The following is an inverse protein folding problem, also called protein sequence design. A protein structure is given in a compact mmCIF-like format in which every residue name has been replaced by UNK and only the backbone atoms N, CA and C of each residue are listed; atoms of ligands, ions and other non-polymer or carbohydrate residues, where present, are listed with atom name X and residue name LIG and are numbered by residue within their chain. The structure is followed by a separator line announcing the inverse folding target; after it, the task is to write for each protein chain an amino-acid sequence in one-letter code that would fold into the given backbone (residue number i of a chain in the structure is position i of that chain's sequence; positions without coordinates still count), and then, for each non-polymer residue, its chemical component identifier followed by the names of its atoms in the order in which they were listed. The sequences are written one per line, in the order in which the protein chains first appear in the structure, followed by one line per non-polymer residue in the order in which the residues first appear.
data_IF_514354242425
#
_entry.id   IF_514354242425
#
_cell.length_a   1.000
_cell.length_b   1.000
_cell.length_c   1.000
_cell.angle_alpha   90.00
_cell.angle_beta   90.00
_cell.angle_gamma   90.00
#
_symmetry.space_group_name_H-M   'P 1'
#
loop_
_entity.id
_entity.type
_entity.pdbx_description
1 polymer ?
#
# COMPACT_ATOMS: atom_id res chain seq x y z
N UNK A 1 9.62 -19.79 -28.28
CA UNK A 1 8.95 -18.79 -26.88
C UNK A 1 9.39 -17.14 -28.03
N UNK A 2 8.63 -16.03 -27.55
CA UNK A 2 9.41 -14.98 -27.44
C UNK A 2 9.92 -14.96 -26.49
N UNK A 3 11.15 -13.59 -26.35
CA UNK A 3 11.76 -13.54 -25.21
C UNK A 3 11.02 -12.95 -23.87
N UNK A 4 9.81 -12.34 -24.33
CA UNK A 4 8.74 -11.90 -23.55
C UNK A 4 7.90 -12.87 -22.55
N UNK A 5 7.80 -14.04 -23.70
CA UNK A 5 7.35 -15.27 -23.08
C UNK A 5 7.86 -15.86 -21.51
N UNK A 6 9.20 -16.38 -22.21
CA UNK A 6 10.33 -16.31 -21.30
C UNK A 6 10.60 -15.74 -19.96
N UNK A 7 10.39 -14.47 -20.06
CA UNK A 7 10.64 -13.55 -19.14
C UNK A 7 9.97 -13.33 -17.94
N UNK A 8 8.41 -13.67 -18.85
CA UNK A 8 7.41 -14.09 -17.88
C UNK A 8 7.42 -15.04 -16.82
N UNK A 9 7.43 -16.40 -17.64
CA UNK A 9 7.32 -17.34 -16.59
C UNK A 9 8.56 -17.67 -15.81
N UNK A 10 9.68 -17.09 -15.65
CA UNK A 10 11.13 -17.00 -14.97
C UNK A 10 10.54 -15.76 -13.67
N UNK A 11 9.42 -14.77 -13.73
CA UNK A 11 9.06 -13.87 -12.70
C UNK A 11 7.76 -14.62 -12.20
N UNK A 12 6.79 -15.33 -12.98
CA UNK A 12 6.08 -16.64 -12.28
C UNK A 12 6.68 -17.79 -10.95
N UNK A 13 7.82 -17.85 -11.87
CA UNK A 13 8.70 -18.79 -10.75
C UNK A 13 9.08 -18.40 -9.85
N UNK A 14 9.78 -16.82 -9.88
CA UNK A 14 9.91 -16.29 -8.62
C UNK A 14 8.72 -15.95 -7.88
N UNK A 15 8.21 -15.56 -8.13
CA UNK A 15 6.81 -15.42 -7.56
C UNK A 15 6.25 -16.57 -6.89
N UNK A 16 6.31 -17.04 -7.09
CA UNK A 16 5.82 -18.93 -6.50
C UNK A 16 6.87 -19.27 -5.67
N UNK A 17 7.81 -18.99 -5.88
CA UNK A 17 8.95 -19.75 -4.92
C UNK A 17 8.74 -18.44 -3.62
N UNK A 18 8.95 -17.83 -3.79
CA UNK A 18 8.42 -16.26 -2.71
C UNK A 18 7.04 -16.81 -2.29
N UNK A 19 6.38 -17.19 -2.09
CA UNK A 19 5.54 -17.47 -1.61
C UNK A 19 4.28 -16.23 -1.99
N UNK A 20 4.38 -15.27 -2.93
CA UNK A 20 3.48 -14.29 -3.83
C UNK A 20 2.36 -15.22 -4.42
N UNK A 21 2.72 -16.18 -5.10
CA UNK A 21 1.54 -16.96 -5.92
C UNK A 21 1.30 -18.18 -5.21
N UNK A 22 0.10 -18.25 -4.56
CA UNK A 22 -0.12 -19.71 -3.81
C UNK A 22 -1.52 -20.23 -4.64
N UNK A 23 -2.66 -19.55 -5.21
CA UNK A 23 -3.45 -19.63 -6.17
C UNK A 23 -3.17 -20.31 -7.86
N UNK A 24 -3.51 -21.30 -8.47
CA UNK A 24 -2.95 -21.23 -9.65
C UNK A 24 -3.58 -20.78 -10.78
N UNK A 25 -4.87 -20.60 -10.49
CA UNK A 25 -5.71 -19.16 -11.32
C UNK A 25 -5.02 -17.98 -11.37
N UNK A 26 -4.96 -17.28 -10.05
CA UNK A 26 -3.89 -16.42 -10.36
C UNK A 26 -2.48 -16.70 -10.95
N UNK A 27 -1.26 -17.58 -11.12
CA UNK A 27 -0.52 -17.92 -11.14
C UNK A 27 -0.58 -18.05 -12.99
N UNK A 28 -1.60 -18.44 -13.55
CA UNK A 28 -2.47 -18.68 -15.00
C UNK A 28 -2.00 -17.15 -15.56
N UNK A 29 -3.55 -16.16 -14.60
CA UNK A 29 -3.02 -14.69 -15.05
C UNK A 29 -2.18 -14.03 -15.48
N UNK A 30 -0.54 -14.26 -14.30
CA UNK A 30 0.08 -13.78 -14.81
C UNK A 30 1.29 -14.21 -15.66
N UNK A 31 0.63 -15.53 -16.04
CA UNK A 31 1.31 -16.31 -17.38
C UNK A 31 1.14 -15.60 -18.15
N UNK A 32 0.00 -15.49 -18.74
CA UNK A 32 -0.74 -14.74 -19.50
C UNK A 32 -0.80 -13.76 -19.92
N UNK A 33 -1.10 -12.81 -18.77
CA UNK A 33 -1.06 -11.21 -19.12
C UNK A 33 0.12 -10.64 -19.58
N UNK A 34 0.16 -9.78 -20.73
CA UNK A 34 1.46 -9.82 -21.12
C UNK A 34 1.99 -8.28 -20.49
N UNK A 35 2.46 -7.93 -19.24
CA UNK A 35 2.90 -6.89 -18.63
C UNK A 35 3.42 -5.67 -19.57
N UNK A 36 4.21 -6.02 -20.43
CA UNK A 36 5.06 -5.66 -21.27
C UNK A 36 4.10 -4.33 -22.23
N UNK A 37 2.60 -4.99 -22.24
CA UNK A 37 1.55 -3.89 -23.20
C UNK A 37 1.07 -2.65 -22.12
N UNK A 38 1.17 -2.96 -21.19
CA UNK A 38 0.67 -2.10 -20.15
C UNK A 38 1.75 -0.93 -19.69
N UNK A 39 3.31 -0.79 -20.22
CA UNK A 39 4.43 -0.35 -20.13
C UNK A 39 4.20 0.25 -21.58
N UNK A 40 3.91 0.46 -22.76
CA UNK A 40 4.22 0.89 -23.95
C UNK A 40 4.95 2.05 -24.19
N UNK A 41 4.66 2.94 -23.11
CA UNK A 41 5.13 4.23 -23.32
C UNK A 41 6.29 4.42 -22.20
N UNK A 42 7.03 3.41 -22.06
CA UNK A 42 7.84 2.88 -21.06
C UNK A 42 8.10 3.20 -19.83
N UNK A 43 9.07 3.13 -18.78
CA UNK A 43 9.35 3.28 -17.71
C UNK A 43 10.55 3.69 -17.28
N UNK A 44 10.99 4.27 -16.22
CA UNK A 44 11.99 5.13 -15.49
C UNK A 44 12.54 4.42 -14.72
N UNK A 45 13.74 3.52 -15.09
CA UNK A 45 14.45 3.14 -14.19
C UNK A 45 15.61 4.03 -13.63
N UNK A 46 15.86 3.46 -11.96
CA UNK A 46 17.19 4.64 -11.48
C UNK A 46 18.69 5.02 -12.31
N UNK A 47 18.96 3.52 -12.89
CA UNK A 47 20.38 3.29 -13.58
C UNK A 47 20.31 4.24 -15.03
N UNK A 48 19.33 3.92 -15.81
CA UNK A 48 18.69 3.89 -17.33
C UNK A 48 18.26 5.34 -17.55
N UNK A 49 17.48 5.93 -16.78
CA UNK A 49 16.77 7.04 -16.95
C UNK A 49 15.32 6.34 -17.46
N UNK A 50 14.77 7.20 -18.57
CA UNK A 50 13.51 6.12 -19.28
C UNK A 50 13.73 5.25 -20.05
N UNK A 51 13.49 4.05 -20.00
CA UNK A 51 13.34 2.96 -20.84
C UNK A 51 12.41 2.55 -21.61
N UNK A 52 11.78 2.66 -23.09
CA UNK A 52 11.20 2.63 -23.52
C UNK A 52 10.85 1.25 -24.46
N UNK A 53 9.91 0.76 -25.53
CA UNK A 53 10.05 -1.00 -26.08
C UNK A 53 11.01 -0.46 -27.18
N UNK A 54 11.97 -1.48 -26.84
CA UNK A 54 13.08 -1.59 -27.97
C UNK A 54 14.18 -1.35 -27.83
N UNK A 55 14.14 -0.61 -26.41
CA UNK A 55 15.97 -0.41 -25.92
C UNK A 55 16.01 -1.68 -25.07
N UNK A 56 17.26 -1.37 -24.97
CA UNK A 56 18.57 -2.89 -24.55
C UNK A 56 17.89 -2.75 -23.00
N UNK A 57 17.53 -3.74 -22.53
CA UNK A 57 17.30 -4.25 -21.22
C UNK A 57 15.57 -3.84 -20.81
N UNK A 58 14.96 -3.18 -21.41
CA UNK A 58 13.46 -3.21 -21.37
C UNK A 58 12.40 -4.06 -20.89
N UNK A 59 12.56 -5.38 -22.04
CA UNK A 59 11.85 -6.41 -21.43
C UNK A 59 12.66 -7.36 -19.98
N UNK A 60 13.55 -7.28 -20.14
CA UNK A 60 14.08 -7.32 -18.75
C UNK A 60 13.78 -6.54 -17.71
N UNK A 61 13.71 -4.91 -17.80
CA UNK A 61 13.25 -4.53 -16.63
C UNK A 61 11.57 -4.31 -16.44
N UNK A 62 10.76 -4.65 -17.15
CA UNK A 62 9.39 -5.16 -17.53
C UNK A 62 9.02 -6.29 -16.40
N UNK A 63 10.03 -7.10 -16.78
CA UNK A 63 9.56 -8.69 -15.68
C UNK A 63 10.51 -8.67 -14.66
N UNK A 64 11.04 -7.99 -13.96
CA UNK A 64 11.67 -7.56 -12.54
C UNK A 64 10.27 -7.79 -11.69
N UNK A 65 10.72 -8.70 -10.33
CA UNK A 65 9.54 -7.97 -9.23
C UNK A 65 9.99 -6.86 -8.59
N UNK A 66 9.44 -5.69 -9.28
CA UNK A 66 9.90 -4.36 -9.38
C UNK A 66 8.70 -3.68 -9.28
N UNK A 67 8.44 -2.31 -8.63
CA UNK A 67 7.19 -0.82 -8.99
C UNK A 67 8.29 -0.52 -9.95
N UNK A 68 7.57 -0.06 -11.20
CA UNK A 68 8.02 0.71 -12.19
C UNK A 68 7.38 2.57 -12.68
N UNK A 69 8.04 3.15 -12.11
CA UNK A 69 7.23 4.20 -12.26
C UNK A 69 7.11 4.50 -13.80
N UNK A 70 5.99 4.73 -14.28
CA UNK A 70 5.43 5.30 -15.68
C UNK A 70 5.09 6.89 -15.74
N UNK A 71 5.09 7.91 -14.99
CA UNK A 71 4.99 8.95 -14.92
C UNK A 71 5.80 9.79 -13.96
N UNK A 72 6.30 10.99 -14.06
CA UNK A 72 6.66 12.13 -13.51
C UNK A 72 5.97 13.66 -13.55
N UNK A 73 5.88 13.98 -12.53
CA UNK A 73 5.46 15.46 -12.65
C UNK A 73 6.35 16.43 -11.32
N UNK A 74 6.80 17.32 -12.01
CA UNK A 74 8.20 18.11 -11.32
C UNK A 74 9.47 17.36 -10.28
N UNK A 75 9.82 16.36 -11.48
CA UNK A 75 10.67 14.73 -10.95
C UNK A 75 10.24 14.28 -9.64
N UNK A 76 8.85 14.31 -9.66
CA UNK A 76 8.18 12.98 -8.48
C UNK A 76 7.97 11.77 -9.36
N UNK A 77 7.28 10.78 -8.33
CA UNK A 77 6.64 10.03 -9.42
C UNK A 77 5.10 10.37 -9.29
N UNK A 78 4.39 9.79 -9.79
CA UNK A 78 2.93 10.22 -9.82
C UNK A 78 2.23 9.25 -10.49
N UNK A 79 2.37 8.17 -11.30
CA UNK A 79 2.09 6.95 -11.49
C UNK A 79 2.96 6.06 -11.60
N UNK A 80 2.92 4.59 -11.53
CA UNK A 80 3.28 3.32 -11.68
C UNK A 80 3.07 2.38 -12.03
N UNK A 81 3.39 1.41 -12.40
CA UNK A 81 3.27 -0.43 -12.18
C UNK A 81 3.28 -0.79 -11.12
N UNK A 82 2.86 -1.20 -10.22
CA UNK A 82 2.98 -2.24 -8.90
C UNK A 82 3.93 -2.89 -9.16
N UNK A 83 4.42 -3.39 -8.09
CA UNK A 83 5.54 -4.49 -7.73
C UNK A 83 4.67 -5.68 -8.21
N UNK A 84 4.87 -6.90 -8.58
CA UNK A 84 4.27 -7.98 -8.86
C UNK A 84 3.91 -9.10 -8.15
N UNK A 85 4.62 -9.24 -6.89
CA UNK A 85 4.65 -9.75 -5.45
C UNK A 85 3.31 -8.65 -4.67
N UNK A 86 2.91 -7.81 -4.78
CA UNK A 86 2.41 -7.12 -3.47
C UNK A 86 1.16 -6.84 -4.64
N UNK A 87 1.18 -7.01 -5.96
CA UNK A 87 -0.18 -7.21 -6.46
C UNK A 87 -0.82 -8.24 -6.19
N UNK A 88 0.00 -9.67 -6.50
CA UNK A 88 -0.45 -10.86 -6.34
C UNK A 88 -0.83 -11.08 -4.81
N UNK A 89 0.09 -10.53 -3.95
CA UNK A 89 -0.88 -10.51 -2.69
C UNK A 89 -2.41 -9.98 -2.50
N UNK A 90 -1.98 -8.62 -2.92
CA UNK A 90 -3.31 -7.92 -2.70
C UNK A 90 -4.93 -8.57 -3.39
N UNK A 91 -4.56 -8.97 -4.76
CA UNK A 91 -5.49 -9.86 -5.34
C UNK A 91 -5.86 -10.92 -4.62
N UNK A 92 -4.75 -11.72 -3.90
CA UNK A 92 -5.63 -13.24 -3.03
C UNK A 92 -5.86 -12.86 -1.97
N UNK A 93 -5.35 -11.82 -0.93
CA UNK A 93 -6.43 -11.27 0.14
C UNK A 93 -7.48 -10.57 -0.38
N UNK A 94 -7.76 -9.95 -1.50
CA UNK A 94 -8.76 -9.70 -1.84
C UNK A 94 -9.80 -10.66 -2.03
N UNK A 95 -9.53 -11.70 -2.50
CA UNK A 95 -10.41 -13.27 -2.69
C UNK A 95 -11.00 -13.36 -4.01
N UNK A 96 -10.37 -12.49 -5.18
CA UNK A 96 -11.04 -12.22 -6.63
C UNK A 96 -11.32 -13.62 -7.07
N UNK A 97 -12.72 -13.60 -7.75
CA UNK A 97 -13.27 -14.66 -8.10
C UNK A 97 -14.13 -14.43 -9.50
N UNK A 98 -14.35 -15.34 -10.11
CA UNK A 98 -15.41 -15.43 -11.55
C UNK A 98 -16.77 -14.88 -11.33
N UNK A 99 -16.79 -13.90 -12.03
CA UNK A 99 -18.34 -13.42 -11.75
C UNK A 99 -18.50 -12.47 -10.92
N UNK A 100 -17.47 -11.70 -9.97
CA UNK A 100 -16.96 -10.85 -9.26
C UNK A 100 -17.24 -9.48 -9.96
N UNK A 101 -18.15 -8.29 -9.11
CA UNK A 101 -17.64 -6.98 -9.46
C UNK A 101 -16.91 -6.38 -8.22
N UNK A 102 -15.44 -5.55 -9.32
CA UNK A 102 -14.60 -5.07 -8.23
C UNK A 102 -14.77 -3.91 -9.06
N UNK A 103 -14.72 -2.74 -7.80
CA UNK A 103 -13.88 -1.81 -7.61
C UNK A 103 -12.79 -1.45 -7.59
N UNK A 104 -11.72 -1.01 -8.41
CA UNK A 104 -10.16 -0.37 -8.60
C UNK A 104 -10.41 0.49 -8.60
N UNK A 105 -9.69 1.79 -7.20
CA UNK A 105 -9.20 3.17 -7.23
C UNK A 105 -7.44 2.95 -7.49
N UNK A 106 -7.48 3.70 -8.22
CA UNK A 106 -6.22 3.58 -8.75
C UNK A 106 -5.89 2.76 -9.56
N UNK A 107 -5.94 2.97 -11.47
CA UNK A 107 -5.92 2.38 -12.69
C UNK A 107 -4.46 1.89 -12.69
N UNK A 108 -3.32 3.29 -12.86
CA UNK A 108 -2.02 3.15 -13.06
C UNK A 108 -1.99 2.87 -14.48
N UNK A 109 -1.44 1.80 -15.04
CA UNK A 109 -0.94 1.54 -16.08
C UNK A 109 -2.39 0.39 -16.39
N UNK A 110 -3.11 -0.05 -15.98
CA UNK A 110 -4.32 -1.12 -15.79
C UNK A 110 -3.86 -2.60 -15.89
N UNK A 111 -2.61 -2.75 -15.28
CA UNK A 111 -2.11 -4.38 -15.73
C UNK A 111 -2.68 -5.35 -14.48
N UNK A 112 -3.00 -4.23 -13.23
CA UNK A 112 -3.80 -4.99 -12.08
C UNK A 112 -5.36 -5.19 -12.43
N UNK A 113 -5.99 -4.31 -13.30
CA UNK A 113 -7.29 -4.86 -13.71
C UNK A 113 -7.28 -5.73 -14.86
N UNK A 114 -6.49 -6.07 -15.66
CA UNK A 114 -6.08 -7.01 -16.41
C UNK A 114 -6.39 -8.20 -16.00
N UNK A 115 -5.12 -8.40 -14.35
CA UNK A 115 -5.08 -9.67 -14.06
C UNK A 115 -6.11 -10.17 -13.18
N UNK A 116 -7.15 -8.96 -12.72
CA UNK A 116 -8.76 -9.76 -11.99
C UNK A 116 -9.33 -9.50 -13.14
N UNK A 117 -9.42 -9.39 -13.86
CA UNK A 117 -10.03 -9.69 -15.21
C UNK A 117 -10.01 -10.93 -16.16
N UNK A 118 -8.34 -11.90 -16.10
CA UNK A 118 -8.15 -12.73 -15.97
C UNK A 118 -9.01 -14.04 -15.08
N UNK A 119 -9.33 -13.34 -14.09
CA UNK A 119 -9.51 -14.30 -12.94
C UNK A 119 -11.35 -14.46 -13.39
N UNK A 120 -11.83 -13.86 -14.18
CA UNK A 120 -13.00 -13.67 -14.01
C UNK A 120 -14.07 -12.49 -14.08
N UNK A 121 -13.52 -11.64 -13.19
CA UNK A 121 -14.16 -10.71 -12.49
C UNK A 121 -14.46 -9.57 -13.93
N UNK A 122 -15.77 -8.53 -13.57
CA UNK A 122 -15.77 -7.73 -14.34
C UNK A 122 -15.16 -6.45 -12.57
N UNK A 123 -14.32 -5.66 -13.85
CA UNK A 123 -13.41 -4.78 -13.26
C UNK A 123 -13.57 -3.50 -13.51
N UNK A 124 -14.34 -2.03 -12.85
CA UNK A 124 -14.20 -0.90 -12.45
C UNK A 124 -13.26 -0.47 -12.30
N UNK A 125 -12.09 0.05 -12.90
CA UNK A 125 -11.25 1.42 -12.36
C UNK A 125 -11.59 2.47 -12.30
N UNK A 126 -10.94 3.29 -11.47
CA UNK A 126 -11.11 4.78 -12.08
C UNK A 126 -9.74 5.35 -11.15
N UNK A 127 -9.38 6.29 -12.16
CA UNK A 127 -8.04 7.83 -11.98
C UNK A 127 -8.61 8.51 -11.76
N UNK A 128 -7.77 9.55 -11.50
CA UNK A 128 -8.04 10.78 -11.10
C UNK A 128 -7.45 11.15 -12.65
N UNK A 129 -6.33 10.83 -12.76
CA UNK A 129 -5.33 11.27 -13.99
C UNK A 129 -5.91 11.12 -15.18
N UNK A 130 -6.63 12.08 -16.01
CA UNK A 130 -7.49 11.49 -17.51
C UNK A 130 -6.46 11.03 -18.54
N UNK A 131 -5.42 11.57 -18.92
CA UNK A 131 -4.17 10.69 -19.54
C UNK A 131 -3.54 9.27 -19.09
N UNK A 132 -3.58 9.16 -17.57
CA UNK A 132 -3.14 7.81 -17.28
C UNK A 132 -4.25 6.75 -17.24
N UNK A 133 -5.67 7.33 -16.96
CA UNK A 133 -6.76 6.60 -17.42
C UNK A 133 -6.88 5.97 -18.84
N UNK A 134 -7.00 6.98 -19.82
CA UNK A 134 -6.89 6.59 -21.21
C UNK A 134 -5.64 5.81 -21.60
N UNK A 135 -4.51 5.91 -21.12
CA UNK A 135 -3.77 5.06 -21.80
C UNK A 135 -3.55 3.48 -21.04
N UNK A 136 -4.01 3.23 -19.62
CA UNK A 136 -5.04 1.93 -19.24
C UNK A 136 -5.85 1.61 -19.81
N UNK A 137 -7.11 2.24 -20.35
CA UNK A 137 -7.97 1.90 -21.44
C UNK A 137 -7.62 1.19 -22.84
N UNK A 138 -6.60 2.06 -23.25
CA UNK A 138 -5.91 1.76 -24.53
C UNK A 138 -4.93 0.59 -24.20
N UNK A 139 -4.16 0.06 -23.11
CA UNK A 139 -3.42 -0.85 -22.96
C UNK A 139 -4.48 -2.00 -22.86
N UNK A 140 -5.63 -2.38 -22.10
CA UNK A 140 -6.57 -3.35 -21.46
C UNK A 140 -6.95 -3.83 -23.12
N UNK A 141 -7.41 -2.40 -23.90
CA UNK A 141 -7.83 -2.84 -25.26
C UNK A 141 -7.07 -3.90 -26.30
N UNK A 142 -5.57 -3.13 -26.20
CA UNK A 142 -4.13 -3.74 -27.09
C UNK A 142 -4.21 -5.28 -26.65
N UNK A 143 -4.39 -5.28 -25.16
CA UNK A 143 -4.04 -6.86 -24.83
C UNK A 143 -5.49 -7.72 -24.78
N UNK A 144 -6.35 -7.23 -25.38
CA UNK A 144 -7.39 -7.92 -25.82
C UNK A 144 -8.66 -7.88 -24.22
N UNK A 145 -8.11 -8.02 -23.57
CA UNK A 145 -9.08 -7.95 -22.31
C UNK A 145 -10.49 -6.96 -21.76
N UNK A 146 -11.58 -8.21 -21.82
CA UNK A 146 -12.84 -7.58 -21.80
C UNK A 146 -13.89 -7.25 -20.51
N UNK A 147 -13.06 -8.19 -19.73
CA UNK A 147 -13.53 -8.26 -18.18
C UNK A 147 -13.16 -6.95 -17.68
N UNK A 148 -12.84 -5.90 -18.15
CA UNK A 148 -12.01 -4.66 -17.50
C UNK A 148 -12.42 -3.07 -18.37
N UNK A 149 -12.71 -2.10 -17.23
CA UNK A 149 -12.76 -0.72 -18.11
C UNK A 149 -12.42 0.17 -17.02
N UNK A 150 -11.90 0.96 -17.59
CA UNK A 150 -11.83 2.40 -16.73
C UNK A 150 -12.10 3.53 -17.03
N UNK A 151 -12.34 4.81 -15.93
CA UNK A 151 -13.22 5.64 -16.08
C UNK A 151 -11.92 6.74 -15.74
N UNK A 152 -12.61 7.81 -15.58
CA UNK A 152 -11.81 9.14 -15.16
C UNK A 152 -12.47 9.67 -14.23
N UNK A 153 -12.22 9.46 -12.77
CA UNK A 153 -13.34 9.71 -11.61
C UNK A 153 -12.11 9.99 -10.54
N UNK A 154 -12.55 11.16 -9.66
CA UNK A 154 -12.53 11.08 -8.08
C UNK A 154 -12.92 9.89 -7.17
N UNK A 155 -11.18 9.09 -7.09
CA UNK A 155 -11.77 7.66 -6.41
C UNK A 155 -12.04 7.56 -5.05
N UNK A 156 -12.23 8.83 -4.11
CA UNK A 156 -12.87 9.25 -3.12
C UNK A 156 -14.41 8.78 -3.26
N UNK A 157 -14.81 9.08 -4.53
CA UNK A 157 -16.61 8.89 -4.31
C UNK A 157 -16.70 7.34 -5.08
N UNK A 158 -15.93 6.64 -5.60
CA UNK A 158 -16.26 5.13 -6.28
C UNK A 158 -16.25 5.44 -7.41
N UNK A 159 -17.56 4.81 -7.43
CA UNK A 159 -18.69 4.82 -8.98
C UNK A 159 -19.54 4.28 -9.15
N UNK A 160 -20.33 4.78 -8.72
CA UNK A 160 -22.03 4.71 -7.72
C UNK A 160 -22.66 4.27 -8.82
N UNK A 161 -22.37 4.28 -10.08
CA UNK A 161 -23.58 3.70 -11.29
C UNK A 161 -22.95 2.34 -11.41
N UNK A 162 -21.51 1.80 -11.23
CA UNK A 162 -21.41 0.39 -11.54
C UNK A 162 -21.59 -0.50 -9.98
N UNK A 163 -22.32 0.25 -9.07
CA UNK A 163 -22.55 -0.61 -7.54
C UNK A 163 -23.64 -1.28 -7.32
N UNK A 164 -23.50 -2.23 -7.04
CA UNK A 164 -22.57 -2.47 -5.71
C UNK A 164 -21.94 -3.61 -6.47
N UNK A 165 -20.78 -3.44 -5.97
CA UNK A 165 -19.34 -4.46 -5.36
C UNK A 165 -19.00 -5.59 -4.90
N UNK A 166 -18.54 -6.69 -5.21
CA UNK A 166 -18.32 -7.68 -3.89
C UNK A 166 -16.99 -7.27 -3.74
N UNK A 167 -15.95 -6.20 -4.00
CA UNK A 167 -14.56 -5.60 -3.42
C UNK A 167 -14.20 -4.67 -3.77
N UNK A 168 -13.57 -4.12 -2.87
CA UNK A 168 -12.80 -2.83 -3.63
C UNK A 168 -11.44 -3.08 -3.66
N UNK A 169 -10.48 -2.87 -4.55
CA UNK A 169 -9.33 -2.65 -4.37
C UNK A 169 -8.43 -1.17 -4.52
N UNK A 170 -7.80 -1.25 -3.77
CA UNK A 170 -6.86 0.35 -3.91
C UNK A 170 -5.65 0.45 -3.39
N UNK A 171 -5.34 1.02 -5.10
CA UNK A 171 -4.05 0.52 -5.12
C UNK A 171 -3.06 1.74 -5.31
N UNK A 172 -3.27 3.12 -4.60
CA UNK A 172 -2.68 3.83 -3.93
C UNK A 172 -2.89 4.63 -2.47
N UNK A 173 -1.84 5.07 -2.07
CA UNK A 173 -1.22 4.57 -0.21
C UNK A 173 -2.49 6.37 0.17
N UNK A 174 -3.66 5.67 0.58
CA UNK A 174 -5.11 6.73 1.47
C UNK A 174 -4.78 6.70 2.66
N UNK A 175 -5.32 7.82 3.37
CA UNK A 175 -5.05 8.17 4.80
C UNK A 175 -6.01 7.76 5.54
N UNK A 176 -7.33 7.31 4.44
CA UNK A 176 -8.38 6.46 5.14
C UNK A 176 -9.44 5.78 4.43
N UNK A 177 -10.49 5.11 4.78
CA UNK A 177 -11.25 4.66 3.95
C UNK A 177 -12.43 5.25 3.59
N UNK A 178 -12.92 5.68 2.19
CA UNK A 178 -13.99 6.40 2.06
C UNK A 178 -15.33 5.99 2.46
N UNK A 179 -15.77 6.45 2.61
CA UNK A 179 -17.74 6.17 3.15
C UNK A 179 -18.08 5.55 2.01
N UNK A 180 -17.84 6.45 0.95
CA UNK A 180 -18.59 6.21 -0.25
C UNK A 180 -18.34 4.89 -1.29
N UNK A 181 -16.76 3.67 -0.62
CA UNK A 181 -16.70 2.53 -0.99
C UNK A 181 -17.48 1.43 0.14
N UNK A 182 -17.65 1.53 1.19
CA UNK A 182 -18.56 1.40 2.15
C UNK A 182 -19.95 1.21 1.65
N UNK A 183 -20.29 2.01 1.49
CA UNK A 183 -22.09 2.13 0.84
C UNK A 183 -21.99 1.46 -0.91
N UNK A 184 -21.29 1.25 -1.31
CA UNK A 184 -21.12 0.79 -2.62
C UNK A 184 -20.42 -0.49 -2.77
N UNK A 185 -20.47 -1.22 -1.57
CA UNK A 185 -20.04 -2.47 -1.04
C UNK A 185 -21.43 -3.46 -1.03
N UNK A 186 -21.60 -4.73 -1.16
CA UNK A 186 -22.57 -5.75 -1.23
C UNK A 186 -22.04 -5.92 0.84
N UNK A 187 -23.05 -6.82 1.12
CA UNK A 187 -23.44 -7.04 2.42
C UNK A 187 -22.16 -8.23 2.44
N UNK A 188 -21.32 -8.37 3.50
CA UNK A 188 -20.03 -9.69 3.76
C UNK A 188 -18.77 -8.95 2.36
N UNK A 189 -18.92 -7.83 1.81
CA UNK A 189 -18.06 -7.20 0.61
C UNK A 189 -16.82 -6.82 1.84
N UNK A 190 -16.04 -6.70 0.87
CA UNK A 190 -14.24 -6.62 1.41
C UNK A 190 -13.34 -5.65 0.67
N UNK A 191 -13.04 -4.53 1.19
CA UNK A 191 -12.19 -3.67 0.80
C UNK A 191 -10.33 -4.32 1.18
N UNK A 192 -9.53 -3.66 0.15
CA UNK A 192 -8.23 -4.35 0.50
C UNK A 192 -7.49 -2.42 0.08
N UNK A 193 -7.04 -2.54 0.95
CA UNK A 193 -6.14 -0.89 0.46
C UNK A 193 -5.46 -0.51 1.45
N UNK A 194 -3.97 0.50 0.73
CA UNK A 194 -3.02 0.60 1.51
C UNK A 194 -3.21 1.90 2.46
N UNK A 195 -3.30 1.37 3.82
CA UNK A 195 -3.90 2.67 4.67
C UNK A 195 -2.40 3.41 5.62
N UNK A 196 -2.68 4.82 5.42
CA UNK A 196 -1.70 5.64 5.86
C UNK A 196 -1.90 5.07 7.92
N UNK A 197 -0.04 4.51 8.00
CA UNK A 197 -0.22 4.39 9.46
C UNK A 197 1.23 4.41 9.77
N UNK A 198 1.89 5.13 11.03
CA UNK A 198 3.22 5.39 11.20
C UNK A 198 4.18 5.81 9.98
N UNK A 199 3.36 6.69 9.41
CA UNK A 199 4.48 7.06 8.46
C UNK A 199 4.57 5.80 7.08
N UNK A 200 4.31 5.19 7.10
CA UNK A 200 3.93 3.89 6.01
C UNK A 200 2.67 3.62 5.52
N UNK A 201 2.33 2.60 4.62
CA UNK A 201 0.96 2.40 3.82
C UNK A 201 1.21 0.70 3.75
N UNK A 202 1.14 0.35 5.13
CA UNK A 202 0.57 -1.12 5.24
C UNK A 202 -1.21 -1.51 4.91
N UNK A 203 -0.66 -2.49 3.52
CA UNK A 203 -1.96 -3.04 3.24
C UNK A 203 -2.68 -3.56 4.48
N UNK A 204 -3.78 -3.07 4.58
CA UNK A 204 -5.12 -3.58 5.29
C UNK A 204 -5.92 -4.02 4.88
N UNK A 205 -6.41 -5.28 4.93
CA UNK A 205 -8.10 -5.60 4.84
C UNK A 205 -8.94 -4.86 5.90
N UNK A 206 -10.32 -4.34 4.87
CA UNK A 206 -11.49 -4.09 5.93
C UNK A 206 -12.58 -4.69 5.55
N UNK A 207 -13.12 -4.97 6.69
CA UNK A 207 -14.64 -5.46 6.46
C UNK A 207 -15.90 -4.80 7.37
N UNK A 208 -17.47 -5.61 7.38
CA UNK A 208 -18.09 -4.78 8.21
C UNK A 208 -18.50 -5.89 9.07
N UNK A 209 -19.09 -5.99 10.22
CA UNK A 209 -19.35 -7.55 10.78
C UNK A 209 -20.97 -7.51 10.69
N UNK A 210 -21.13 -8.94 9.79
CA UNK A 210 -23.02 -8.78 9.40
C UNK A 210 -24.17 -8.77 10.25
N UNK A 211 -23.56 -7.92 11.34
CA UNK A 211 -25.18 -7.74 12.75
C UNK A 211 -25.08 -6.06 12.62
N UNK A 212 -24.30 -5.60 11.50
CA UNK A 212 -23.97 -3.65 10.86
C UNK A 212 -25.43 -3.53 10.79
N UNK A 213 -26.82 -2.95 11.14
CA UNK A 213 -27.70 -1.89 10.34
C UNK A 213 -27.34 -0.93 9.70
N UNK A 214 -27.38 -0.92 8.15
CA UNK A 214 -26.83 0.20 7.76
C UNK A 214 -27.73 1.31 8.07
N UNK A 215 -27.02 2.78 9.37
CA UNK A 215 -27.54 3.22 9.59
C UNK A 215 -27.95 4.44 8.19
N UNK A 216 -29.23 5.36 8.45
CA UNK A 216 -29.77 5.41 7.85
C UNK A 216 -28.94 7.24 7.13
N UNK A 217 -29.15 7.85 5.86
CA UNK A 217 -28.02 8.89 5.40
C UNK A 217 -28.16 9.74 6.04
N UNK A 218 -26.60 10.57 6.55
CA UNK A 218 -26.40 11.27 7.59
C UNK A 218 -24.94 10.76 8.70
N UNK A 219 -23.91 9.74 7.46
CA UNK A 219 -22.82 9.63 8.30
C UNK A 219 -23.02 9.78 9.86
N UNK A 220 -23.30 8.46 10.49
CA UNK A 220 -22.93 8.52 12.16
C UNK A 220 -22.07 7.49 11.94
N UNK A 221 -21.22 7.48 12.91
CA UNK A 221 -19.83 6.83 13.41
C UNK A 221 -20.38 4.92 13.37
N UNK A 222 -20.09 4.45 12.55
CA UNK A 222 -19.98 2.84 12.69
C UNK A 222 -18.87 2.53 13.81
N UNK A 223 -20.01 1.48 14.30
CA UNK A 223 -18.68 0.88 15.37
C UNK A 223 -18.39 -0.23 14.63
N UNK A 224 -19.05 -0.93 13.20
CA UNK A 224 -19.05 -2.27 13.30
C UNK A 224 -18.02 -2.34 12.14
N UNK A 225 -17.32 -1.42 11.88
CA UNK A 225 -15.99 -1.39 10.58
C UNK A 225 -14.89 -1.71 11.16
N UNK A 226 -14.13 -2.76 10.49
CA UNK A 226 -13.14 -3.09 11.37
C UNK A 226 -12.03 -3.25 9.78
N UNK A 227 -10.36 -3.53 10.53
CA UNK A 227 -9.30 -3.27 9.49
C UNK A 227 -8.23 -4.30 10.73
N UNK A 228 -8.35 -5.49 9.56
CA UNK A 228 -6.76 -6.38 10.24
C UNK A 228 -5.45 -6.16 9.14
N UNK A 229 -4.30 -6.44 9.51
CA UNK A 229 -3.05 -5.88 8.72
C UNK A 229 -2.80 -7.30 7.73
N UNK A 230 -2.12 -7.17 6.72
CA UNK A 230 -2.11 -7.95 5.65
C UNK A 230 -0.27 -8.01 5.50
N UNK A 231 0.28 -6.92 4.90
CA UNK A 231 1.56 -6.67 4.87
C UNK A 231 2.12 -5.63 5.38
N UNK A 232 3.46 -5.02 5.12
CA UNK A 232 4.28 -3.60 5.12
C UNK A 232 4.50 -3.56 3.70
N UNK A 233 3.78 -2.41 3.40
CA UNK A 233 4.17 -1.95 2.30
C UNK A 233 4.17 -0.37 2.01
N UNK A 234 5.03 0.27 0.87
CA UNK A 234 4.99 1.80 0.69
C UNK A 234 4.18 1.91 -0.36
N UNK A 235 3.75 2.90 -0.64
CA UNK A 235 2.58 3.09 -1.86
C UNK A 235 2.70 4.84 -2.16
N UNK A 236 2.85 5.05 -3.78
CA UNK A 236 2.58 6.64 -3.58
C UNK A 236 1.17 6.97 -3.24
N UNK A 237 1.06 8.58 -2.41
CA UNK A 237 0.21 8.56 -1.86
C UNK A 237 -1.30 9.66 -2.85
N UNK A 238 -2.48 8.80 -2.43
CA UNK A 238 -3.78 9.41 -3.49
C UNK A 238 -3.45 11.06 -3.14
N UNK A 239 -4.02 11.62 -4.23
CA UNK A 239 -4.19 13.33 -4.29
C UNK A 239 -6.14 13.01 -3.81
N UNK A 240 -6.33 14.39 -3.29
CA UNK A 240 -7.10 15.26 -3.23
C UNK A 240 -7.89 14.90 -1.43
N UNK A 241 -8.86 14.19 -0.98
CA UNK A 241 -9.73 13.84 0.17
C UNK A 241 -8.96 12.78 0.54
N UNK A 242 -8.07 11.98 -0.20
CA UNK A 242 -7.96 10.51 -0.02
C UNK A 242 -6.16 10.96 0.33
N UNK A 243 -5.61 11.60 0.23
CA UNK A 243 -4.27 11.88 0.31
C UNK A 243 -4.37 13.13 1.26
N UNK A 244 -5.29 13.75 1.78
CA UNK A 244 -5.20 14.64 2.47
C UNK A 244 -4.36 14.33 4.55
N UNK A 245 -3.92 15.22 4.53
CA UNK A 245 -2.79 15.33 5.84
C UNK A 245 -3.28 14.46 6.98
N UNK A 246 -3.75 13.41 7.61
CA UNK A 246 -4.64 13.45 9.07
C UNK A 246 -3.35 13.98 9.77
N UNK A 247 -3.56 14.39 11.06
CA UNK A 247 -2.41 14.91 12.24
C UNK A 247 -1.46 13.70 12.52
N UNK A 248 -2.18 12.29 12.62
CA UNK A 248 -1.33 11.14 12.63
C UNK A 248 -0.84 10.57 11.43
N UNK A 249 -1.79 10.81 10.62
CA UNK A 249 -1.21 9.81 9.60
C UNK A 249 -0.06 9.95 8.61
N UNK A 250 0.24 11.19 8.29
CA UNK A 250 1.53 11.55 7.98
C UNK A 250 1.70 13.06 8.13
N UNK A 251 3.31 12.53 9.34
CA UNK A 251 3.92 13.81 9.84
C UNK A 251 4.49 14.54 8.99
N UNK A 252 4.39 15.71 8.96
CA UNK A 252 5.08 16.51 7.19
C UNK A 252 6.06 16.18 7.77
N UNK A 253 6.80 15.98 5.64
CA UNK A 253 8.55 15.38 5.88
C UNK A 253 9.35 15.87 7.04
N UNK A 254 9.86 15.43 7.69
CA UNK A 254 11.64 15.73 8.01
C UNK A 254 12.32 15.90 7.34
N UNK A 255 12.97 16.97 7.83
CA UNK A 255 13.61 16.95 6.91
C UNK A 255 15.19 16.46 7.55
N UNK A 256 16.19 15.93 6.45
CA UNK A 256 17.54 14.99 6.93
C UNK A 256 18.30 15.94 7.87
N UNK A 257 18.15 17.47 7.34
CA UNK A 257 18.92 18.96 8.58
C UNK A 257 18.12 18.42 9.66
N UNK A 258 16.88 18.23 10.18
CA UNK A 258 16.12 18.30 11.37
C UNK A 258 17.19 16.91 12.53
N UNK A 259 17.80 16.17 11.79
CA UNK A 259 17.93 15.34 12.72
C UNK A 259 19.98 15.19 12.74
N UNK A 260 20.30 16.88 13.22
CA UNK A 260 21.97 16.62 13.11
C UNK A 260 22.38 15.44 14.40
N UNK A 261 23.03 14.69 13.66
CA UNK A 261 24.34 13.72 14.60
C UNK A 261 23.10 13.11 15.34
N UNK A 262 22.34 11.87 14.75
CA UNK A 262 22.09 10.86 15.63
C UNK A 262 23.03 9.85 16.16
N UNK A 263 23.44 9.81 17.51
CA UNK A 263 24.10 9.41 18.47
C UNK A 263 23.75 7.67 18.77
N UNK A 264 24.75 6.36 18.36
CA UNK A 264 24.09 5.22 19.34
C UNK A 264 23.82 5.63 20.70
N UNK A 265 22.51 4.95 21.07
CA UNK A 265 22.33 5.28 22.61
C UNK A 265 22.12 3.36 23.17
N UNK A 266 21.52 2.98 22.33
CA UNK A 266 21.19 1.19 22.74
C UNK A 266 22.14 1.01 21.59
N UNK A 267 22.97 -0.68 21.95
CA UNK A 267 23.07 -1.53 20.90
C UNK A 267 21.90 -2.49 20.49
N UNK A 268 22.48 -3.46 19.58
CA UNK A 268 22.22 -3.58 18.47
C UNK A 268 21.16 -5.33 19.57
N UNK A 269 19.78 -5.53 19.54
CA UNK A 269 19.05 -6.45 20.26
C UNK A 269 19.34 -7.60 19.38
N UNK A 270 19.80 -7.71 18.18
CA UNK A 270 19.51 -9.18 17.40
C UNK A 270 21.05 -9.29 16.83
N UNK A 271 21.41 -10.67 16.48
CA UNK A 271 22.76 -10.86 16.14
C UNK A 271 22.91 -10.33 14.34
N UNK A 272 21.37 -10.72 14.06
CA UNK A 272 21.50 -10.07 12.62
C UNK A 272 19.99 -9.81 12.29
N UNK A 273 20.54 -8.58 11.64
CA UNK A 273 18.93 -7.49 11.20
C UNK A 273 17.88 -7.69 10.61
N UNK A 274 16.46 -7.72 11.10
CA UNK A 274 15.72 -8.39 10.52
C UNK A 274 15.61 -7.87 8.67
N UNK A 275 14.73 -8.64 8.37
CA UNK A 275 14.47 -8.51 6.96
C UNK A 275 13.75 -7.67 6.49
N UNK A 276 13.36 -6.79 5.59
CA UNK A 276 12.54 -5.48 4.87
C UNK A 276 11.25 -5.94 6.03
N UNK A 277 10.76 -7.64 5.35
CA UNK A 277 8.86 -7.91 6.13
C UNK A 277 9.32 -7.62 7.57
N UNK A 278 9.65 -8.37 8.22
CA UNK A 278 10.41 -7.95 9.83
C UNK A 278 9.96 -6.63 10.40
N UNK A 279 11.10 -6.04 9.90
CA UNK A 279 11.45 -4.54 10.46
C UNK A 279 10.04 -3.48 9.95
N UNK A 280 8.98 -4.13 8.96
CA UNK A 280 8.14 -3.40 8.82
C UNK A 280 6.86 -3.89 10.02
N UNK A 281 6.79 -4.95 10.53
CA UNK A 281 6.44 -5.66 11.38
C UNK A 281 6.28 -4.91 12.89
N UNK A 282 7.66 -4.92 13.09
CA UNK A 282 8.22 -4.09 14.05
C UNK A 282 7.72 -2.62 13.99
N UNK A 283 7.88 -1.76 12.62
CA UNK A 283 7.62 -0.48 13.03
C UNK A 283 6.10 -0.29 12.72
N UNK A 284 5.18 -1.02 12.52
CA UNK A 284 3.89 -1.16 12.53
C UNK A 284 3.58 -1.05 13.80
N UNK A 285 3.66 -2.61 14.83
CA UNK A 285 3.53 -2.56 16.02
C UNK A 285 4.37 -1.14 17.00
N UNK A 286 5.02 -0.94 16.54
CA UNK A 286 5.43 0.46 17.35
C UNK A 286 4.85 2.01 17.47
N UNK A 287 4.07 1.80 16.02
CA UNK A 287 3.07 2.81 15.39
C UNK A 287 1.86 2.71 16.24
N UNK A 288 1.43 1.39 16.29
CA UNK A 288 0.38 1.26 17.02
C UNK A 288 -0.24 1.45 18.47
N UNK A 289 1.24 1.27 18.98
CA UNK A 289 0.87 2.00 20.57
C UNK A 289 1.67 3.28 20.49
N UNK A 290 2.47 3.98 20.08
CA UNK A 290 2.96 5.36 20.25
C UNK A 290 2.78 6.28 18.62
N UNK A 291 2.04 6.98 18.74
CA UNK A 291 1.48 8.37 18.14
C UNK A 291 2.70 9.24 17.08
N UNK A 292 3.96 9.02 18.22
CA UNK A 292 5.13 9.85 17.28
C UNK A 292 5.70 9.13 16.82
N UNK A 293 5.63 7.69 16.29
CA UNK A 293 6.20 6.82 15.46
C UNK A 293 5.52 7.10 13.91
N UNK A 294 6.82 7.33 12.82
CA UNK A 294 7.02 7.72 11.63
C UNK A 294 7.84 7.41 11.11
N UNK A 295 8.07 7.30 9.80
CA UNK A 295 8.99 7.22 8.87
C UNK A 295 9.86 8.09 8.37
N UNK A 296 11.36 8.17 8.52
CA UNK A 296 11.75 9.74 8.07
C UNK A 296 13.70 9.20 8.18
N UNK A 297 13.83 10.25 7.06
CA UNK A 297 15.04 9.52 6.63
C UNK A 297 16.24 9.89 8.05
N UNK A 298 17.05 8.89 7.90
CA UNK A 298 18.52 9.54 9.17
C UNK A 298 19.66 9.16 8.18
N UNK A 299 20.63 9.24 8.90
CA UNK A 299 21.92 8.89 8.35
C UNK A 299 22.45 7.42 8.05
N UNK A 300 22.21 6.78 6.66
CA UNK A 300 22.24 5.34 6.77
C UNK A 300 20.70 5.12 6.19
N UNK A 301 19.91 5.66 6.30
CA UNK A 301 18.65 5.32 5.32
C UNK A 301 17.14 5.77 5.87
N UNK A 302 16.32 5.51 5.39
CA UNK A 302 14.82 5.50 6.19
C UNK A 302 14.29 4.54 6.81
N UNK A 303 13.82 4.96 7.95
CA UNK A 303 13.22 3.68 8.84
C UNK A 303 12.29 4.37 9.65
N UNK A 304 11.98 3.73 10.77
CA UNK A 304 11.44 4.00 11.57
C UNK A 304 11.64 5.02 12.84
N UNK A 305 11.19 5.39 13.06
CA UNK A 305 11.28 6.74 14.42
C UNK A 305 10.24 7.32 14.95
N UNK A 306 10.79 7.54 16.48
CA UNK A 306 9.61 8.82 16.93
C UNK A 306 10.13 9.88 17.51
N UNK A 307 8.94 10.81 16.76
CA UNK A 307 9.87 12.14 16.18
C UNK A 307 9.09 12.81 18.08
N UNK A 308 9.49 14.01 18.61
CA UNK A 308 9.16 15.10 19.47
C UNK A 308 8.11 15.78 18.46
N UNK A 309 7.36 16.79 19.38
CA UNK A 309 6.45 17.59 18.98
C UNK A 309 6.74 18.69 18.25
N UNK A 310 7.88 18.76 18.09
CA UNK A 310 9.29 20.38 17.67
C UNK A 310 9.55 19.73 16.76
N UNK A 311 9.48 17.94 16.73
CA UNK A 311 10.30 17.51 15.10
C UNK A 311 12.05 18.22 15.30
N UNK A 312 12.33 17.92 16.18
CA UNK A 312 13.60 18.64 16.50
C UNK A 312 14.57 17.64 17.28
N UNK A 313 13.80 16.50 17.56
CA UNK A 313 14.65 15.30 18.47
C UNK A 313 13.81 14.60 18.21
N UNK A 314 14.07 13.54 18.52
CA UNK A 314 13.50 11.90 18.75
C UNK A 314 14.64 10.45 18.96
N UNK A 315 14.52 9.63 18.18
CA UNK A 315 14.75 8.30 18.40
C UNK A 315 14.56 7.44 16.98
N UNK A 316 15.63 6.99 16.14
CA UNK A 316 15.49 5.66 15.27
C UNK A 316 15.89 4.35 15.97
N UNK A 317 14.60 3.80 15.37
CA UNK A 317 14.64 2.33 15.28
C UNK A 317 15.56 1.47 15.05
N UNK A 318 16.39 0.96 14.40
CA UNK A 318 17.09 0.02 12.94
C UNK A 318 16.27 -1.49 13.14
N UNK A 319 16.75 -2.03 11.91
CA UNK A 319 16.18 -3.19 11.94
C UNK A 319 17.22 -4.39 12.27
N UNK A 320 18.30 -3.79 13.54
CA UNK A 320 19.02 -4.84 14.69
C UNK A 320 18.57 -4.76 15.98
N UNK A 321 17.52 -3.43 16.00
CA UNK A 321 16.75 -3.15 16.90
C UNK A 321 17.69 -2.27 17.96
N UNK A 322 19.10 -1.64 17.13
CA UNK A 322 20.17 -0.88 17.98
C UNK A 322 18.43 0.73 17.92
N UNK A 323 19.55 1.96 18.55
CA UNK A 323 18.44 2.94 18.74
C UNK A 323 19.63 4.15 18.51
N UNK A 324 19.25 4.88 17.88
CA UNK A 324 20.05 6.12 17.37
C UNK A 324 19.00 7.27 18.19
N UNK A 325 19.55 8.38 18.83
CA UNK A 325 18.68 9.18 19.35
C UNK A 325 19.31 10.88 19.59
N UNK A 326 18.39 11.57 19.08
CA UNK A 326 19.11 13.46 18.53
C UNK A 326 18.07 13.97 19.87
N UNK A 327 18.82 14.89 20.04
CA UNK A 327 18.18 16.48 20.49
C UNK A 327 18.05 16.28 21.77
N UNK A 328 17.74 17.12 22.18
CA UNK A 328 17.41 17.88 23.89
C UNK A 328 17.19 16.56 24.87
N UNK A 329 16.19 15.68 24.36
CA UNK A 329 15.93 14.92 25.07
C UNK A 329 15.91 13.06 24.66
N UNK A 330 17.13 13.21 23.74
CA UNK A 330 17.95 11.98 23.55
C UNK A 330 17.50 10.86 24.08
N UNK A 331 18.06 10.97 25.24
CA UNK A 331 17.98 9.78 26.29
C UNK A 331 16.40 9.17 26.49
N UNK A 332 15.69 10.22 26.92
CA UNK A 332 14.10 9.82 27.27
C UNK A 332 13.98 9.16 26.01
N UNK A 333 13.83 9.64 24.62
CA UNK A 333 13.45 9.01 23.62
C UNK A 333 14.51 8.01 23.08
N UNK A 334 15.32 7.75 23.70
CA UNK A 334 15.86 6.23 23.08
C UNK A 334 15.18 5.09 24.03
N UNK A 335 14.97 5.55 25.42
CA UNK A 335 14.40 4.80 26.48
C UNK A 335 13.22 4.51 26.25
N UNK A 336 12.00 5.70 25.72
CA UNK A 336 10.87 5.07 25.02
C UNK A 336 11.07 4.06 23.93
N UNK A 337 11.89 4.38 22.71
CA UNK A 337 11.50 3.61 22.17
C UNK A 337 12.38 1.91 22.60
N UNK A 338 13.39 1.83 23.21
CA UNK A 338 13.84 0.73 23.74
C UNK A 338 12.73 0.06 24.55
N UNK A 339 12.14 0.69 25.36
CA UNK A 339 10.37 -0.03 25.79
C UNK A 339 9.77 -0.76 24.88
N UNK A 340 9.39 -0.11 23.99
CA UNK A 340 8.28 -0.17 22.44
C UNK A 340 8.79 -1.52 22.14
N UNK A 341 10.36 -1.77 21.54
CA UNK A 341 11.46 -2.77 20.82
C UNK A 341 11.10 -3.68 21.88
N UNK A 342 11.53 -3.90 23.09
CA UNK A 342 11.27 -4.95 23.94
C UNK A 342 9.95 -5.08 23.86
N UNK A 343 8.96 -4.39 24.18
CA UNK A 343 7.37 -5.26 24.29
C UNK A 343 7.21 -5.74 22.33
N UNK A 344 7.41 -5.41 22.32
CA UNK A 344 7.20 -6.57 20.62
C UNK A 344 8.01 -7.20 20.49
N UNK A 345 9.09 -7.55 21.09
CA UNK A 345 10.00 -8.72 21.47
C UNK A 345 9.27 -9.65 22.09
N UNK A 346 8.93 -9.20 23.24
CA UNK A 346 8.41 -10.03 24.19
C UNK A 346 7.15 -10.41 23.77
N UNK A 347 6.07 -9.81 23.44
CA UNK A 347 5.19 -10.41 22.45
C UNK A 347 5.43 -11.41 21.26
N UNK A 348 6.47 -12.05 21.22
CA UNK A 348 6.87 -13.24 20.57
C UNK A 348 6.90 -12.26 18.92
N UNK A 349 7.34 -11.31 18.80
CA UNK A 349 7.58 -10.54 17.40
C UNK A 349 6.40 -10.47 16.59
N UNK A 350 5.31 -10.11 17.15
CA UNK A 350 3.96 -10.01 15.84
C UNK A 350 3.84 -9.40 15.02
N UNK A 351 3.71 -10.34 13.85
CA UNK A 351 3.42 -9.57 12.55
C UNK A 351 2.27 -8.87 12.15
N UNK A 352 2.42 -8.03 11.13
CA UNK A 352 1.28 -7.02 10.86
C UNK A 352 0.13 -7.79 10.62
N UNK A 353 -0.45 -8.94 10.42
CA UNK A 353 -1.40 -9.91 10.20
C UNK A 353 -2.42 -10.08 11.61
N UNK A 354 -1.43 -10.29 12.80
CA UNK A 354 -2.09 -10.46 13.87
C UNK A 354 -2.58 -8.98 14.91
N UNK A 355 -2.64 -7.60 13.77
CA UNK A 355 -3.11 -6.56 14.31
C UNK A 355 -4.72 -6.28 13.65
N UNK A 356 -5.70 -5.90 14.26
CA UNK A 356 -6.94 -5.65 14.27
C UNK A 356 -7.24 -4.31 15.18
N UNK A 357 -8.17 -3.34 14.27
CA UNK A 357 -8.58 -2.36 14.47
C UNK A 357 -9.84 -2.27 14.26
N UNK A 358 -10.62 -0.70 15.27
CA UNK A 358 -12.07 -0.71 15.05
C UNK A 358 -11.69 0.57 14.24
N UNK A 359 -12.53 1.01 12.64
CA UNK A 359 -12.49 2.23 12.14
C UNK A 359 -13.17 2.89 12.84
N UNK A 360 -13.11 4.29 12.83
CA UNK A 360 -13.81 5.15 13.19
C UNK A 360 -13.90 6.53 12.01
N UNK A 361 -14.98 7.24 12.31
CA UNK A 361 -15.14 8.15 10.86
C UNK A 361 -14.29 9.45 11.69
N UNK A 362 -13.89 10.53 11.12
CA UNK A 362 -12.96 11.10 11.05
C UNK A 362 -12.70 12.26 9.59
N UNK A 363 -11.09 12.77 10.22
CA UNK A 363 -11.24 13.69 9.09
C UNK A 363 -11.95 14.76 8.62
N UNK A 364 -11.98 15.68 7.55
CA UNK A 364 -12.27 16.93 7.21
C UNK A 364 -13.70 16.63 6.57
N UNK A 365 -14.73 17.35 7.94
CA UNK A 365 -16.51 16.79 7.35
C UNK A 365 -17.09 17.45 6.48
N UNK A 366 -16.22 17.87 5.09
CA UNK A 366 -16.92 17.93 3.60
C UNK A 366 -16.14 16.56 2.97
N UNK A 367 -15.32 15.97 3.57
CA UNK A 367 -14.89 14.49 2.80
C UNK A 367 -14.64 13.39 3.95
N UNK A 368 -15.07 12.84 5.14
CA UNK A 368 -14.70 12.37 5.80
C UNK A 368 -14.46 11.34 5.62
N UNK A 369 -13.51 10.43 6.10
CA UNK A 369 -12.66 9.11 5.62
C UNK A 369 -12.99 8.17 7.36
N UNK A 370 -12.84 6.70 7.38
CA UNK A 370 -12.60 5.92 8.48
C UNK A 370 -11.26 5.54 8.67
N UNK A 371 -10.97 6.08 9.57
CA UNK A 371 -9.31 5.94 10.17
C UNK A 371 -9.44 4.60 11.16
N UNK A 372 -8.36 3.68 11.26
CA UNK A 372 -8.07 2.55 12.11
C UNK A 372 -7.82 3.46 13.90
N UNK A 373 -8.04 3.24 14.63
CA UNK A 373 -8.06 3.48 15.99
C UNK A 373 -7.99 2.12 16.94
N UNK A 374 -7.27 2.49 18.09
CA UNK A 374 -6.97 1.52 19.22
C UNK A 374 -6.55 -0.04 18.56
N UNK A 375 -5.26 -0.80 18.00
CA UNK A 375 -5.08 -1.55 17.24
C UNK A 375 -4.73 -2.43 18.65
N UNK A 376 -4.91 -3.56 18.69
CA UNK A 376 -5.06 -4.93 19.38
C UNK A 376 -4.50 -5.95 18.83
N UNK A 377 -3.86 -6.54 19.32
CA UNK A 377 -3.22 -8.04 19.14
C UNK A 377 -4.60 -9.30 18.84
N UNK A 378 -4.60 -9.85 18.12
CA UNK A 378 -5.36 -11.00 17.78
C UNK A 378 -4.80 -12.56 17.55
#
# INVERSE_FOLDING_TARGET
MSEASGLRARLVDVLRRDGGLTRDDLTRAFATVPREVFLADGFHSQDAGLLRPGDDGFLAGVYRNDALVTKLADGRPVSSSSQPSLMALMIEELGVAAGMRILEIGAGTGYNAALMAALGADVTSVDVQPDVAAKAADALRTAGVTGARVLIGDGYLGEPSGAPYDRVMVTVGVTGISPHWLAQLVPGGLIVAPVAHAGNNPVLRVWTEPAARIAEPGWPPRTDIWAGGVCGAGFMAAGGALGATYPWAHPASVRAADWAALEEVETARWPQPLDGLRYHDLWFGIGAWDRRTTGAPYDGGTGCVLLDETRTGGAAILADGAILAAGAHAATYASDAGILVDRWADLGMPGIERWRAALVLGGDPAAPIYVPREWSLV
#
